data_IF_888130022488
#
_entry.id   IF_888130022488
#
_cell.length_a   1.000
_cell.length_b   1.000
_cell.length_c   1.000
_cell.angle_alpha   90.00
_cell.angle_beta   90.00
_cell.angle_gamma   90.00
#
_symmetry.space_group_name_H-M   'P 1'
#
loop_
_entity.id
_entity.type
_entity.pdbx_description
1 polymer ?
#
# COMPACT_ATOMS: atom_id res chain seq x y z
N UNK A 1 -24.22 6.39 -0.65
CA UNK A 1 -22.94 5.72 -1.55
C UNK A 1 -21.72 5.37 -1.37
N UNK A 2 -21.47 4.34 -1.16
CA UNK A 2 -20.16 3.08 -1.35
C UNK A 2 -19.55 3.61 -2.28
N UNK A 3 -18.10 3.91 -1.95
CA UNK A 3 -17.36 4.10 -3.47
C UNK A 3 -17.08 2.77 -3.82
N UNK A 4 -17.33 1.92 -4.86
CA UNK A 4 -16.98 0.68 -5.82
C UNK A 4 -15.15 0.91 -5.24
N UNK A 5 -15.34 -0.66 -4.71
CA UNK A 5 -13.88 -0.74 -4.53
C UNK A 5 -13.34 -1.56 -5.95
N UNK A 6 -11.96 -1.68 -6.12
CA UNK A 6 -11.68 -1.96 -7.30
C UNK A 6 -10.56 -2.97 -7.19
N UNK A 7 -9.89 -3.56 -8.15
CA UNK A 7 -9.31 -4.57 -8.16
C UNK A 7 -7.70 -3.98 -8.38
N UNK A 8 -6.79 -4.52 -8.13
CA UNK A 8 -5.42 -3.65 -8.29
C UNK A 8 -5.19 -3.35 -9.86
N UNK A 9 -5.58 -4.58 -10.32
CA UNK A 9 -5.46 -4.38 -12.13
C UNK A 9 -5.97 -2.94 -12.68
N UNK A 10 -6.94 -2.77 -12.26
CA UNK A 10 -8.03 -1.73 -12.46
C UNK A 10 -7.45 -0.28 -12.18
N UNK A 11 -7.04 -0.26 -10.98
CA UNK A 11 -6.25 1.24 -10.89
C UNK A 11 -5.20 1.81 -12.00
N UNK A 12 -5.56 3.03 -12.16
CA UNK A 12 -4.66 3.25 -13.22
C UNK A 12 -3.98 4.89 -12.42
N UNK A 13 -2.92 5.14 -13.34
CA UNK A 13 -2.01 6.15 -12.76
C UNK A 13 -2.38 8.01 -12.59
N UNK A 14 -3.87 7.60 -13.51
CA UNK A 14 -4.46 9.28 -14.16
C UNK A 14 -5.57 9.38 -13.04
N UNK A 15 -6.07 8.05 -12.33
CA UNK A 15 -7.21 8.04 -11.75
C UNK A 15 -7.46 8.63 -10.88
N UNK A 16 -8.11 9.79 -10.08
CA UNK A 16 -8.15 10.76 -9.23
C UNK A 16 -8.84 10.21 -7.80
N UNK A 17 -9.64 9.13 -8.29
CA UNK A 17 -10.05 8.65 -7.13
C UNK A 17 -10.72 6.92 -7.40
N UNK A 18 -9.38 6.05 -6.43
CA UNK A 18 -9.70 5.02 -6.31
C UNK A 18 -10.12 4.66 -5.16
N UNK A 19 -10.07 2.92 -4.66
CA UNK A 19 -10.27 2.30 -3.27
C UNK A 19 -9.90 1.14 -3.29
N UNK A 20 -9.21 0.04 -3.18
CA UNK A 20 -8.65 -0.71 -3.50
C UNK A 20 -8.51 -1.65 -2.10
N UNK A 21 -9.54 -3.01 -2.10
CA UNK A 21 -9.14 -3.74 -0.71
C UNK A 21 -8.02 -4.67 -0.96
N UNK A 22 -7.41 -4.46 0.27
CA UNK A 22 -5.83 -5.65 0.16
C UNK A 22 -5.73 -6.29 1.47
N UNK A 23 -5.00 -7.22 1.77
CA UNK A 23 -4.32 -8.12 2.66
C UNK A 23 -3.00 -7.86 2.17
N UNK A 24 -2.12 -7.74 3.35
CA UNK A 24 -0.38 -7.29 3.76
C UNK A 24 -0.14 -8.55 3.49
N UNK A 25 1.13 -8.72 2.81
CA UNK A 25 0.68 -10.34 2.78
C UNK A 25 2.69 -10.25 3.41
N UNK A 26 3.62 -9.52 2.82
CA UNK A 26 5.08 -9.20 3.33
C UNK A 26 5.11 -7.77 3.69
N UNK A 27 6.24 -7.57 4.55
CA UNK A 27 6.84 -6.02 5.21
C UNK A 27 8.30 -6.18 4.92
N UNK A 28 8.88 -5.74 4.29
CA UNK A 28 10.33 -5.06 4.19
C UNK A 28 11.04 -4.11 5.36
N UNK A 29 12.25 -4.56 5.46
CA UNK A 29 13.40 -3.75 6.48
C UNK A 29 12.48 -2.13 5.58
N UNK A 30 12.85 -1.31 6.49
CA UNK A 30 13.25 0.03 6.00
C UNK A 30 14.69 0.31 5.95
N UNK A 31 14.65 1.21 4.68
CA UNK A 31 15.71 1.17 4.10
C UNK A 31 16.26 2.53 3.51
N UNK A 32 17.03 2.96 4.07
CA UNK A 32 17.71 4.34 3.52
C UNK A 32 18.41 4.35 2.37
N UNK A 33 17.83 5.81 1.26
CA UNK A 33 18.36 5.52 0.25
C UNK A 33 19.70 6.67 0.31
N UNK A 34 20.28 6.66 -0.46
CA UNK A 34 21.85 7.90 -0.42
C UNK A 34 21.87 9.36 -0.38
N UNK A 35 20.06 9.59 -0.85
CA UNK A 35 19.41 11.11 -0.38
C UNK A 35 19.51 10.91 0.96
N UNK A 36 19.30 9.98 1.90
CA UNK A 36 18.93 10.22 3.28
C UNK A 36 17.47 9.77 3.51
N UNK A 37 16.77 10.01 2.40
CA UNK A 37 15.83 9.58 2.59
C UNK A 37 14.99 8.15 3.00
N UNK A 38 14.27 7.60 3.89
CA UNK A 38 14.19 6.63 4.49
C UNK A 38 12.59 6.07 3.33
N UNK A 39 12.34 4.94 3.10
CA UNK A 39 11.20 3.94 2.93
C UNK A 39 11.09 3.00 3.31
N UNK A 40 9.97 2.56 3.34
CA UNK A 40 9.44 0.68 3.89
C UNK A 40 8.55 0.77 2.46
N UNK A 41 9.10 -0.83 2.50
CA UNK A 41 8.36 -1.39 1.29
C UNK A 41 7.53 -2.38 1.66
N UNK A 42 6.07 -2.40 1.33
CA UNK A 42 5.36 -3.71 1.78
C UNK A 42 4.70 -4.60 0.00
N UNK A 43 4.42 -5.81 0.34
CA UNK A 43 3.83 -6.83 -0.77
C UNK A 43 2.16 -6.88 -0.46
N UNK A 44 1.23 -6.30 -1.28
CA UNK A 44 -0.30 -6.25 -0.56
C UNK A 44 -0.85 -7.62 -2.10
N UNK A 45 -2.01 -7.83 -1.91
CA UNK A 45 -2.82 -8.79 -2.70
C UNK A 45 -4.50 -8.40 -2.64
N UNK A 46 -4.96 -7.41 -3.74
CA UNK A 46 -6.36 -7.89 -3.96
C UNK A 46 -7.15 -9.26 -3.42
N UNK A 47 -8.66 -9.09 -3.23
CA UNK A 47 -9.43 -10.30 -3.13
C UNK A 47 -9.29 -11.29 -4.19
N UNK A 48 -8.27 -11.07 -5.44
CA UNK A 48 -8.19 -12.01 -6.22
C UNK A 48 -6.72 -12.24 -6.68
N UNK A 49 -5.95 -12.00 -5.49
CA UNK A 49 -4.36 -12.53 -5.37
C UNK A 49 -3.90 -11.54 -6.66
N UNK A 50 -3.66 -10.62 -7.05
CA UNK A 50 -3.31 -9.88 -7.55
C UNK A 50 -2.82 -9.18 -6.54
N UNK A 51 -1.16 -9.16 -7.28
CA UNK A 51 0.25 -8.62 -6.04
C UNK A 51 0.61 -7.04 -6.54
N UNK A 52 0.74 -6.22 -5.52
CA UNK A 52 1.77 -5.17 -5.75
C UNK A 52 2.73 -5.18 -4.90
N UNK A 53 3.85 -4.30 -5.23
CA UNK A 53 4.39 -3.55 -4.43
C UNK A 53 4.27 -1.95 -4.21
N UNK A 54 4.07 -2.04 -2.46
CA UNK A 54 3.73 -0.48 -2.57
C UNK A 54 5.22 0.39 -1.81
N UNK A 55 5.48 1.71 -1.70
CA UNK A 55 6.29 2.04 -0.62
C UNK A 55 5.78 3.51 0.15
N UNK A 56 6.05 3.33 1.21
CA UNK A 56 5.92 4.85 2.16
C UNK A 56 7.37 5.32 2.49
N UNK A 57 7.04 6.68 2.60
CA UNK A 57 8.79 7.16 2.30
C UNK A 57 8.29 8.42 3.36
N UNK A 58 9.87 8.69 4.19
CA UNK A 58 10.04 9.37 5.39
C UNK A 58 9.07 9.69 6.60
N UNK A 59 8.60 10.43 6.85
CA UNK A 59 7.65 10.55 8.20
C UNK A 59 6.51 9.96 8.13
N UNK A 60 5.76 9.53 7.61
CA UNK A 60 4.81 8.87 7.46
C UNK A 60 5.34 7.13 7.57
N UNK A 61 6.43 6.96 7.70
CA UNK A 61 6.66 5.55 7.98
C UNK A 61 6.52 5.33 9.30
N UNK A 62 6.76 6.20 10.71
CA UNK A 62 6.71 5.73 11.98
C UNK A 62 5.00 6.03 11.94
N UNK A 63 3.85 6.34 11.24
CA UNK A 63 2.60 6.47 10.70
C UNK A 63 2.26 5.01 10.85
N UNK A 64 2.31 4.78 9.20
CA UNK A 64 1.40 3.08 8.84
C UNK A 64 2.08 2.50 9.38
N UNK A 65 3.24 1.74 9.69
CA UNK A 65 4.49 0.64 10.28
C UNK A 65 3.78 0.24 11.29
N UNK A 66 2.87 1.08 12.13
CA UNK A 66 2.09 -0.06 13.27
C UNK A 66 0.87 -0.53 12.91
N UNK A 67 0.56 0.55 11.77
CA UNK A 67 -1.23 0.20 11.07
C UNK A 67 -1.24 -0.86 10.41
N UNK A 68 0.10 -0.86 9.50
CA UNK A 68 0.08 -2.07 8.34
C UNK A 68 0.70 -3.75 8.98
N UNK A 69 -0.03 -4.28 9.28
CA UNK A 69 0.44 -5.58 9.63
C UNK A 69 -0.32 -6.99 8.74
N UNK A 70 1.36 -7.89 8.93
CA UNK A 70 1.03 -8.88 8.29
C UNK A 70 -0.12 -9.42 8.17
N UNK A 71 -0.84 -9.99 7.19
CA UNK A 71 -1.85 -10.62 6.80
C UNK A 71 -3.74 -9.86 7.36
N UNK A 72 -3.31 -8.48 7.68
CA UNK A 72 -4.30 -7.77 7.71
C UNK A 72 -4.79 -7.45 6.53
N UNK A 73 -5.99 -6.83 6.73
CA UNK A 73 -6.91 -6.46 5.22
C UNK A 73 -7.72 -4.73 5.63
N UNK A 74 -7.11 -4.06 5.15
CA UNK A 74 -7.38 -3.04 4.33
C UNK A 74 -7.69 -2.05 2.96
N UNK A 75 -8.37 -0.83 3.37
CA UNK A 75 -8.76 0.11 1.98
C UNK A 75 -7.83 0.67 1.83
N UNK A 76 -7.27 0.77 1.03
CA UNK A 76 -5.86 1.82 0.40
C UNK A 76 -7.22 2.68 -0.31
N UNK A 77 -6.99 3.77 -0.46
CA UNK A 77 -7.54 5.60 -1.34
C UNK A 77 -6.51 6.14 -1.27
N UNK A 78 -6.50 6.54 -2.80
CA UNK A 78 -5.58 7.84 -3.16
C UNK A 78 -4.21 7.68 -2.79
N UNK A 79 -3.16 6.66 -3.01
CA UNK A 79 -1.98 6.81 -2.36
C UNK A 79 -1.07 6.86 -3.95
#
# INVERSE_FOLDING_TARGET
>A
MDKPTMLIPQVHYDMRHWTVRITVTEDIATLTCNTGMRLKRYFFTDDEGNQITAAIFGLVISVFTPILQLFKVYEITNA
#
